data_IF_735576032595
#
_entry.id   IF_735576032595
#
_cell.length_a   1.000
_cell.length_b   1.000
_cell.length_c   1.000
_cell.angle_alpha   90.00
_cell.angle_beta   90.00
_cell.angle_gamma   90.00
#
_symmetry.space_group_name_H-M   'P 1'
#
loop_
_entity.id
_entity.type
_entity.pdbx_description
1 polymer ?
#
# COMPACT_ATOMS: atom_id res chain seq x y z
N UNK A 1 -13.54 1.33 -16.94
CA UNK A 1 -11.91 2.38 -16.75
C UNK A 1 -11.63 2.22 -18.36
N UNK A 2 -10.81 3.67 -18.89
CA UNK A 2 -10.05 3.37 -19.66
C UNK A 2 -8.63 3.58 -19.46
N UNK A 3 -7.85 3.20 -19.33
CA UNK A 3 -6.11 3.71 -19.35
C UNK A 3 -5.86 4.28 -20.40
N UNK A 4 -5.39 5.44 -20.25
CA UNK A 4 -4.61 6.46 -20.70
C UNK A 4 -3.52 7.29 -20.03
N UNK A 5 -2.46 7.34 -20.53
CA UNK A 5 -1.44 8.72 -19.80
C UNK A 5 -2.28 9.62 -18.82
N UNK A 6 -3.24 10.47 -19.21
CA UNK A 6 -4.07 10.93 -18.51
C UNK A 6 -4.24 10.33 -17.77
N UNK A 7 -4.80 9.75 -17.35
CA UNK A 7 -5.58 8.69 -16.52
C UNK A 7 -4.77 8.12 -15.45
N UNK A 8 -3.54 8.16 -15.81
CA UNK A 8 -2.54 7.60 -14.89
C UNK A 8 -2.05 8.68 -13.88
N UNK A 9 -2.11 10.13 -14.62
CA UNK A 9 -1.47 11.58 -14.01
C UNK A 9 -2.64 11.61 -13.22
N UNK A 10 -3.94 11.39 -13.25
CA UNK A 10 -5.37 11.82 -12.55
C UNK A 10 -4.91 10.99 -11.02
N UNK A 11 -4.80 9.50 -11.50
CA UNK A 11 -4.67 8.76 -10.25
C UNK A 11 -3.39 8.77 -9.58
N UNK A 12 -1.94 9.21 -10.29
CA UNK A 12 -1.24 9.51 -9.40
C UNK A 12 -1.31 10.60 -8.36
N UNK A 13 -2.29 11.92 -8.86
CA UNK A 13 -2.37 13.15 -8.05
C UNK A 13 -3.46 12.76 -7.40
N UNK A 14 -4.18 11.61 -7.27
CA UNK A 14 -5.27 11.34 -6.40
C UNK A 14 -4.47 10.36 -5.25
N UNK A 15 -4.14 9.35 -5.67
CA UNK A 15 -2.50 8.80 -4.45
C UNK A 15 -1.73 9.90 -3.75
N UNK A 16 -1.73 10.78 -4.51
CA UNK A 16 -0.96 11.88 -3.37
C UNK A 16 -1.51 12.61 -2.61
N UNK A 17 -2.82 13.02 -2.74
CA UNK A 17 -3.40 13.61 -2.30
C UNK A 17 -4.55 12.99 -0.90
N UNK A 18 -4.34 11.47 -1.39
CA UNK A 18 -4.53 10.23 -0.23
C UNK A 18 -3.68 10.87 0.79
N UNK A 19 -2.32 11.18 1.09
CA UNK A 19 -1.27 10.96 2.40
C UNK A 19 -2.03 11.70 3.58
N UNK A 20 -3.07 11.86 3.83
CA UNK A 20 -3.25 12.77 4.71
C UNK A 20 -3.62 11.43 5.25
N UNK A 21 -5.23 10.34 4.92
CA UNK A 21 -5.24 9.19 5.39
C UNK A 21 -4.27 8.07 5.75
N UNK A 22 -3.33 7.76 4.47
CA UNK A 22 -2.49 6.47 4.73
C UNK A 22 -1.63 7.17 5.90
N UNK A 23 -0.63 7.76 5.71
CA UNK A 23 0.45 8.50 6.51
C UNK A 23 0.16 7.66 7.86
N UNK A 24 -1.46 8.22 8.42
CA UNK A 24 -1.44 7.53 9.76
C UNK A 24 -1.56 6.03 10.17
N UNK A 25 -2.28 5.53 8.84
CA UNK A 25 -1.99 3.95 8.52
C UNK A 25 -0.88 3.47 8.54
N UNK A 26 -0.37 3.67 7.74
CA UNK A 26 1.03 3.27 7.95
C UNK A 26 1.91 3.04 9.47
N UNK A 27 2.15 4.57 10.33
CA UNK A 27 2.48 4.31 11.43
C UNK A 27 1.75 3.98 11.90
N UNK A 28 0.24 3.90 12.10
CA UNK A 28 -0.35 2.74 13.40
C UNK A 28 0.12 1.30 12.80
N UNK A 29 0.27 0.64 11.20
CA UNK A 29 1.02 -0.23 11.26
C UNK A 29 2.12 -0.74 11.27
N UNK A 30 3.12 0.45 11.64
CA UNK A 30 4.56 0.28 11.75
C UNK A 30 4.61 0.17 13.58
N UNK A 31 3.52 0.83 14.14
CA UNK A 31 4.15 0.73 15.64
C UNK A 31 3.52 -0.73 16.17
N UNK A 32 2.09 -1.12 15.43
CA UNK A 32 1.65 -2.35 15.66
C UNK A 32 2.82 -3.16 15.44
N UNK A 33 3.26 -3.63 13.98
CA UNK A 33 4.35 -4.65 13.91
C UNK A 33 5.44 -4.27 14.93
N UNK A 34 6.14 -3.49 15.18
CA UNK A 34 7.05 -3.23 16.22
C UNK A 34 6.82 -3.18 17.47
N UNK A 35 5.88 -3.27 17.73
CA UNK A 35 5.46 -4.40 19.06
C UNK A 35 5.63 -5.74 19.07
N UNK A 36 5.04 -6.26 17.86
CA UNK A 36 5.14 -7.96 17.62
C UNK A 36 6.59 -8.38 17.54
N UNK A 37 7.86 -7.49 17.13
CA UNK A 37 8.61 -8.08 16.69
C UNK A 37 9.61 -7.14 18.14
N UNK A 38 9.28 -6.52 18.99
CA UNK A 38 10.18 -5.77 19.89
C UNK A 38 11.59 -4.70 19.19
N UNK A 39 10.62 -4.16 18.19
CA UNK A 39 11.44 -3.09 17.44
C UNK A 39 11.39 -2.19 17.29
N UNK A 40 11.73 -0.95 17.30
CA UNK A 40 11.23 -0.10 16.59
C UNK A 40 11.70 0.60 14.93
N UNK A 41 10.43 1.16 14.61
CA UNK A 41 10.54 1.35 13.51
C UNK A 41 9.60 2.47 13.21
N UNK A 42 10.98 3.47 12.61
CA UNK A 42 10.72 4.70 12.27
C UNK A 42 9.71 5.63 11.67
N UNK A 43 9.14 6.31 12.16
CA UNK A 43 7.40 6.82 11.23
C UNK A 43 7.86 7.31 9.91
N UNK A 44 6.96 6.78 9.31
CA UNK A 44 6.76 7.73 8.01
C UNK A 44 6.52 9.00 8.15
N UNK A 45 7.02 10.22 7.42
CA UNK A 45 7.01 11.63 7.36
C UNK A 45 5.65 11.42 5.94
N UNK A 46 5.33 12.29 5.78
CA UNK A 46 4.21 13.39 4.30
C UNK A 46 5.08 13.24 3.45
N UNK A 47 6.39 13.60 3.79
CA UNK A 47 7.24 13.64 2.39
C UNK A 47 8.00 12.34 2.09
N UNK A 48 8.40 11.48 2.92
CA UNK A 48 8.66 10.13 2.33
C UNK A 48 7.57 9.56 1.74
N UNK A 49 6.38 9.48 2.25
CA UNK A 49 4.88 9.50 1.52
C UNK A 49 5.05 9.78 0.30
N UNK A 50 5.26 11.34 0.21
CA UNK A 50 5.20 11.95 -1.71
C UNK A 50 6.67 11.00 -2.62
N UNK A 51 7.54 10.87 -1.85
CA UNK A 51 9.01 10.84 -2.62
C UNK A 51 8.72 9.53 -2.73
N UNK A 52 7.83 8.22 -2.32
CA UNK A 52 7.75 6.58 -2.49
C UNK A 52 6.94 6.95 -3.45
N UNK A 53 5.48 7.65 -3.67
CA UNK A 53 4.71 7.71 -4.66
C UNK A 53 5.31 8.39 -5.84
N UNK A 54 5.93 9.13 -6.35
CA UNK A 54 7.25 9.73 -7.09
C UNK A 54 7.89 8.71 -7.54
N UNK A 55 8.42 7.69 -7.03
CA UNK A 55 9.35 6.71 -6.84
C UNK A 55 8.36 5.64 -8.09
N UNK A 56 7.32 5.26 -7.31
CA UNK A 56 6.32 4.30 -8.11
C UNK A 56 5.78 4.62 -9.17
N UNK A 57 5.41 6.29 -9.55
CA UNK A 57 4.54 6.51 -10.67
C UNK A 57 6.14 6.65 -11.69
N UNK A 58 7.52 6.67 -11.34
CA UNK A 58 8.46 6.74 -12.75
C UNK A 58 8.71 6.08 -13.12
N UNK A 59 8.05 4.91 -13.00
CA UNK A 59 7.89 3.51 -13.54
C UNK A 59 7.03 3.49 -14.33
N UNK A 60 6.65 3.30 -15.81
CA UNK A 60 5.68 3.66 -16.84
C UNK A 60 4.72 2.14 -16.28
N UNK A 61 5.74 1.26 -16.27
CA UNK A 61 5.02 0.29 -16.60
C UNK A 61 4.25 -0.52 -15.20
N UNK A 62 5.13 -0.25 -13.88
CA UNK A 62 4.60 -0.13 -12.97
C UNK A 62 3.40 1.38 -12.56
N UNK A 63 3.27 1.86 -13.19
CA UNK A 63 2.77 3.23 -12.98
C UNK A 63 1.02 2.62 -13.25
N UNK A 64 1.19 2.21 -14.79
CA UNK A 64 -0.38 2.20 -15.53
C UNK A 64 -0.64 1.08 -14.54
N UNK A 65 -0.30 -0.33 -14.33
CA UNK A 65 -0.77 -1.11 -13.26
C UNK A 65 -1.63 -0.58 -11.85
N UNK A 66 -0.93 0.01 -10.94
CA UNK A 66 -0.65 1.05 -10.09
C UNK A 66 -2.17 1.93 -10.01
N UNK A 67 -1.95 2.49 -11.49
CA UNK A 67 -3.12 3.25 -11.35
C UNK A 67 -4.60 2.49 -11.88
N UNK A 68 -4.44 1.29 -12.09
CA UNK A 68 -5.68 0.38 -12.77
C UNK A 68 -6.32 -0.21 -11.63
N UNK A 69 -4.97 -0.71 -10.68
CA UNK A 69 -5.86 -1.37 -9.18
C UNK A 69 -6.48 -0.20 -8.82
N UNK A 70 -5.59 1.24 -8.41
CA UNK A 70 -6.15 1.84 -7.33
C UNK A 70 -7.76 2.13 -7.92
N UNK A 71 -8.42 2.64 -8.89
CA UNK A 71 -9.26 2.49 -9.78
C UNK A 71 -10.06 1.71 -9.22
N UNK A 72 -9.76 0.16 -9.61
CA UNK A 72 -10.50 -0.21 -9.39
C UNK A 72 -11.39 -0.69 -8.37
N UNK A 73 -10.33 -0.90 -6.92
CA UNK A 73 -10.89 -0.59 -6.11
C UNK A 73 -11.70 0.56 -5.26
N UNK A 74 -11.60 1.67 -6.13
CA UNK A 74 -12.17 2.87 -5.33
C UNK A 74 -13.56 2.49 -5.87
N UNK A 75 -13.90 1.89 -7.22
CA UNK A 75 -15.01 1.84 -8.12
C UNK A 75 -15.60 0.06 -7.33
N UNK A 76 -14.90 -0.60 -7.01
CA UNK A 76 -15.45 -2.13 -6.65
C UNK A 76 -16.21 -2.35 -5.31
N UNK A 77 -17.58 -2.64 -5.64
CA UNK A 77 -18.46 -2.51 -4.87
C UNK A 77 -19.36 -3.78 -4.22
N UNK A 78 -19.64 -4.51 -3.73
CA UNK A 78 -20.53 -5.81 -3.36
C UNK A 78 -21.46 -4.99 -2.32
N UNK A 79 -22.91 -6.27 -2.98
CA UNK A 79 -24.13 -5.55 -1.53
C UNK A 79 -23.47 -6.02 0.11
N UNK A 80 -24.30 -4.98 0.77
CA UNK A 80 -23.55 -5.33 2.91
C UNK A 80 -22.34 -5.68 2.90
N UNK A 81 -21.18 -5.43 1.62
CA UNK A 81 -19.81 -5.90 1.93
C UNK A 81 -20.03 -7.65 1.92
N UNK A 82 -20.43 -7.96 1.31
CA UNK A 82 -20.19 -9.42 1.64
C UNK A 82 -19.15 -10.26 2.35
N UNK A 83 -19.06 -10.85 3.35
CA UNK A 83 -17.73 -11.13 3.40
C UNK A 83 -17.15 -12.26 2.97
N UNK A 84 -17.77 -13.11 1.62
CA UNK A 84 -17.42 -14.22 0.77
C UNK A 84 -17.09 -13.46 -0.23
N UNK A 85 -17.18 -12.40 -1.04
CA UNK A 85 -16.49 -11.61 -1.26
C UNK A 85 -15.14 -11.44 -1.40
N UNK A 86 -14.50 -11.65 -1.95
CA UNK A 86 -12.90 -11.58 -1.64
C UNK A 86 -11.56 -10.91 -2.87
N UNK A 87 -12.58 -10.09 -3.73
CA UNK A 87 -11.45 -9.91 -4.96
C UNK A 87 -11.25 -8.69 -4.80
N UNK A 88 -12.16 -7.40 -4.04
CA UNK A 88 -11.22 -6.56 -3.26
C UNK A 88 -9.83 -6.83 -2.54
N UNK A 89 -10.14 -7.97 -2.34
CA UNK A 89 -8.90 -8.40 -1.05
C UNK A 89 -7.61 -9.26 -2.13
N UNK A 90 -7.77 -9.54 -3.34
CA UNK A 90 -7.02 -10.03 -3.70
C UNK A 90 -6.45 -8.69 -5.06
N UNK A 91 -7.36 -7.77 -5.20
CA UNK A 91 -6.64 -6.27 -5.80
C UNK A 91 -5.59 -5.97 -4.62
N UNK A 92 -6.27 -5.23 -3.90
CA UNK A 92 -5.45 -4.69 -2.40
C UNK A 92 -4.02 -5.56 -2.07
N UNK A 93 -4.28 -6.84 -1.52
CA UNK A 93 -2.64 -7.71 -1.92
C UNK A 93 -1.62 -7.41 -2.84
N UNK A 94 -2.29 -6.80 -4.52
CA UNK A 94 -1.24 -7.40 -5.22
C UNK A 94 -1.19 -5.75 -5.43
N UNK A 95 -1.96 -4.52 -5.07
CA UNK A 95 -1.75 -3.55 -4.69
C UNK A 95 -0.61 -2.86 -3.95
N UNK A 96 -0.26 -3.65 -2.49
CA UNK A 96 0.70 -3.55 -1.98
C UNK A 96 1.72 -3.94 -2.18
N UNK A 97 1.72 -4.95 -3.29
CA UNK A 97 3.22 -5.73 -3.73
C UNK A 97 3.45 -4.90 -4.81
N UNK A 98 2.85 -4.69 -5.67
CA UNK A 98 3.38 -3.64 -6.65
C UNK A 98 3.93 -2.24 -6.11
N UNK A 99 3.32 -1.62 -5.62
CA UNK A 99 3.94 -0.33 -4.42
C UNK A 99 5.37 -0.82 -3.96
N UNK A 100 5.28 -1.69 -3.22
CA UNK A 100 6.74 -2.01 -2.33
C UNK A 100 7.82 -2.21 -3.40
N UNK A 101 7.17 -3.34 -4.56
CA UNK A 101 8.48 -3.51 -5.69
C UNK A 101 8.56 -5.08 -5.72
N UNK A 102 9.92 -5.59 -5.76
CA UNK A 102 10.21 -6.46 -6.07
C UNK A 102 10.65 -7.25 -5.27
N UNK A 103 11.14 -8.62 -5.03
CA UNK A 103 11.15 -9.20 -3.81
C UNK A 103 12.55 -9.24 -3.38
N UNK A 104 12.84 -9.15 -1.61
CA UNK A 104 11.73 -9.83 -0.82
C UNK A 104 10.32 -8.86 -0.36
N UNK A 105 10.41 -7.64 -0.82
CA UNK A 105 10.04 -6.48 -0.24
C UNK A 105 8.33 -7.10 -0.71
N UNK A 106 7.84 -7.14 -2.08
CA UNK A 106 6.49 -7.84 -2.67
C UNK A 106 6.00 -8.92 -1.43
N UNK A 107 6.73 -9.51 -1.44
CA UNK A 107 6.06 -10.80 -0.46
C UNK A 107 5.62 -9.97 1.49
N UNK A 108 6.62 -9.11 1.39
CA UNK A 108 6.95 -8.41 2.64
C UNK A 108 5.51 -7.65 2.93
N UNK A 109 5.09 -7.11 1.78
CA UNK A 109 4.19 -6.22 1.41
C UNK A 109 2.36 -7.25 1.69
N UNK A 110 3.21 -8.08 0.84
CA UNK A 110 1.21 -8.60 0.43
C UNK A 110 0.95 -9.70 1.82
N UNK A 111 2.20 -9.67 2.49
CA UNK A 111 1.81 -10.35 4.20
C UNK A 111 1.11 -9.45 5.15
N UNK A 112 1.95 -7.73 4.97
CA UNK A 112 1.63 -6.66 5.69
C UNK A 112 0.08 -6.37 5.38
N UNK A 113 -0.16 -6.39 4.21
CA UNK A 113 -1.35 -5.99 3.60
C UNK A 113 -2.67 -6.45 4.82
N UNK A 114 -2.95 -7.73 4.96
CA UNK A 114 -3.69 -8.55 5.82
C UNK A 114 -3.52 -7.97 7.24
N UNK A 115 -2.40 -7.40 7.83
CA UNK A 115 -2.09 -6.84 9.16
C UNK A 115 -2.83 -5.49 8.82
N UNK A 116 -2.71 -4.97 7.86
CA UNK A 116 -3.20 -2.93 7.84
C UNK A 116 -4.72 -3.16 7.71
N UNK A 117 -5.25 -4.01 6.69
CA UNK A 117 -6.66 -4.50 6.44
C UNK A 117 -7.70 -4.63 7.49
N UNK A 118 -7.51 -5.41 8.78
CA UNK A 118 -8.04 -5.68 9.88
C UNK A 118 -8.00 -4.71 10.84
N UNK A 119 -7.06 -3.74 10.37
CA UNK A 119 -7.23 -2.25 11.49
C UNK A 119 -8.02 -1.19 10.30
N UNK A 120 -7.68 -1.04 9.05
CA UNK A 120 -8.81 0.01 8.22
C UNK A 120 -10.00 -0.47 8.17
N UNK A 121 -10.80 0.43 8.08
CA UNK A 121 -12.50 0.08 8.16
C UNK A 121 -12.80 1.42 7.10
N UNK A 122 -13.65 1.37 7.10
CA UNK A 122 -14.46 1.74 5.86
C UNK A 122 -15.60 2.46 6.60
N UNK A 123 -16.28 3.59 6.37
CA UNK A 123 -17.94 4.04 6.46
C UNK A 123 -18.82 2.95 5.80
N UNK A 124 -20.00 2.78 6.66
CA UNK A 124 -20.74 2.05 5.87
C UNK A 124 -21.20 2.26 4.41
N UNK A 125 -21.26 3.59 3.86
CA UNK A 125 -21.00 3.70 2.39
C UNK A 125 -20.03 3.98 1.48
N UNK A 126 -19.27 3.38 2.22
CA UNK A 126 -17.61 3.32 1.18
C UNK A 126 -18.20 1.97 0.52
N UNK A 127 -17.78 2.14 -0.87
CA UNK A 127 -17.43 0.77 -1.88
C UNK A 127 -16.38 -0.03 -0.73
N UNK A 128 -16.89 -1.66 -1.06
CA UNK A 128 -16.25 -2.60 -0.44
C UNK A 128 -14.78 -2.68 -0.79
N UNK A 129 -14.09 -2.56 -2.30
CA UNK A 129 -12.87 -2.06 -2.35
C UNK A 129 -12.07 -0.60 -1.56
N UNK A 130 -12.63 0.19 -0.85
CA UNK A 130 -11.84 1.51 -0.47
C UNK A 130 -11.37 1.21 0.53
N UNK A 131 -11.39 0.75 1.41
CA UNK A 131 -10.64 -0.02 2.73
C UNK A 131 -9.33 -0.60 2.17
N UNK A 132 -9.90 -1.34 1.70
CA UNK A 132 -8.38 -2.58 1.34
C UNK A 132 -7.61 -1.41 0.37
N UNK A 133 -7.72 -0.69 -0.34
CA UNK A 133 -7.13 0.47 -0.93
C UNK A 133 -6.37 1.00 -0.25
N UNK A 134 -6.73 1.34 0.74
CA UNK A 134 -6.18 2.46 1.98
C UNK A 134 -5.22 1.46 2.66
N UNK A 135 -5.79 0.27 2.86
CA UNK A 135 -4.86 -0.82 3.76
C UNK A 135 -3.74 -1.38 2.96
N UNK A 136 -3.57 -1.02 1.43
CA UNK A 136 -2.60 -1.58 0.35
C UNK A 136 -1.76 -0.66 0.13
N UNK A 137 -2.40 1.16 -0.08
CA UNK A 137 -1.30 1.93 0.22
C UNK A 137 -0.22 1.93 1.33
N UNK A 138 -1.38 1.33 2.67
CA UNK A 138 -0.46 1.40 3.81
C UNK A 138 0.77 0.32 3.77
N UNK A 139 0.25 -0.47 3.39
CA UNK A 139 1.14 -1.73 3.78
C UNK A 139 2.37 -1.99 2.04
N UNK A 140 2.01 -1.50 1.46
CA UNK A 140 2.75 -1.18 0.08
C UNK A 140 4.01 -0.06 0.51
N UNK A 141 3.47 1.15 0.78
CA UNK A 141 4.49 2.21 1.21
C UNK A 141 5.46 2.21 2.50
N UNK A 142 4.83 1.19 3.50
CA UNK A 142 5.67 1.03 4.87
C UNK A 142 6.70 0.20 4.62
N UNK A 143 6.23 -1.06 3.43
CA UNK A 143 7.25 -1.79 3.36
C UNK A 143 8.32 -1.50 2.21
N UNK A 144 7.99 -0.45 1.18
CA UNK A 144 9.13 0.22 0.36
C UNK A 144 10.24 1.14 0.71
N UNK A 145 9.43 2.11 2.18
CA UNK A 145 10.22 3.40 2.47
C UNK A 145 10.88 2.43 3.59
N UNK A 146 12.39 3.65 3.95
CA UNK A 146 13.03 2.34 4.96
C UNK A 146 12.61 2.40 6.40
N UNK A 147 12.79 2.48 7.10
CA UNK A 147 12.69 2.62 8.71
C UNK A 147 12.91 0.97 10.00
N UNK A 148 12.81 -0.33 8.99
CA UNK A 148 13.11 -0.99 9.82
C UNK A 148 14.63 -1.43 10.24
N UNK A 149 15.09 -1.93 11.14
CA UNK A 149 16.54 -2.18 11.31
C UNK A 149 17.08 -3.08 10.77
N UNK A 150 16.45 -3.71 10.02
CA UNK A 150 17.32 -4.73 9.08
C UNK A 150 17.49 -4.13 7.65
N UNK A 151 17.19 -3.44 7.74
CA UNK A 151 16.86 -2.35 6.07
C UNK A 151 18.42 -1.14 6.01
N UNK A 152 18.94 -1.37 7.71
CA UNK A 152 19.71 -0.10 7.59
C UNK A 152 21.19 -0.45 7.33
N UNK A 153 21.47 -2.06 7.49
CA UNK A 153 22.62 -2.57 7.22
C UNK A 153 22.85 -3.29 6.15
N UNK A 154 23.98 -3.93 5.85
CA UNK A 154 24.24 -4.82 4.89
C UNK A 154 23.91 -6.07 5.34
N UNK A 155 23.40 -6.75 4.61
CA UNK A 155 22.66 -8.19 4.56
C UNK A 155 23.90 -9.45 5.07
N UNK A 156 23.77 -10.06 6.37
CA UNK A 156 24.74 -10.44 6.54
C UNK A 156 24.91 -12.09 6.03
N UNK A 157 23.77 -12.27 5.21
CA UNK A 157 23.88 -13.48 4.64
C UNK A 157 24.23 -13.06 2.98
N UNK A 158 25.17 -12.34 2.85
CA UNK A 158 25.81 -12.16 1.86
C UNK A 158 27.04 -13.74 1.44
N UNK A 159 27.21 -14.09 1.09
CA UNK A 159 28.75 -15.25 1.00
C UNK A 159 29.43 -14.74 -0.41
N UNK A 160 30.39 -14.55 -0.02
CA UNK A 160 31.85 -13.91 -0.65
C UNK A 160 32.30 -15.40 -1.15
#
# INVERSE_FOLDING_TARGET
MRLTPDTVRDEYEWVQDRRSDVVPLVNETRAHLGSQFDVDVEPLTDDAYTAAIDEVFADGDRAVNVAALVHLLRELDVESDYPGFVVDELLGRELAAMIAGEQPLRLLAEATFHVADVRTHGDDTAAAGADDLDAALAAGVQTRVPGWPWQQTESPFAVE
#
